data_IF_841148816470
#
_entry.id   IF_841148816470
#
_cell.length_a   1.000
_cell.length_b   1.000
_cell.length_c   1.000
_cell.angle_alpha   90.00
_cell.angle_beta   90.00
_cell.angle_gamma   90.00
#
_symmetry.space_group_name_H-M   'P 1'
#
loop_
_entity.id
_entity.type
_entity.pdbx_description
1 polymer ?
#
# COMPACT_ATOMS: atom_id res chain seq x y z
N UNK A 1 -11.50 11.76 -9.75
CA UNK A 1 -12.15 10.45 -9.92
C UNK A 1 -11.18 9.32 -9.26
N UNK A 2 -11.47 8.48 -8.60
CA UNK A 2 -10.35 7.05 -8.16
C UNK A 2 -10.64 6.20 -9.14
N UNK A 3 -9.77 5.61 -9.71
CA UNK A 3 -9.76 4.19 -10.46
C UNK A 3 -9.69 3.23 -9.70
N UNK A 4 -10.74 2.61 -9.86
CA UNK A 4 -10.61 1.53 -9.31
C UNK A 4 -10.24 0.31 -10.42
N UNK A 5 -9.54 -0.31 -9.88
CA UNK A 5 -8.26 -1.49 -10.66
C UNK A 5 -9.14 -2.73 -9.58
N UNK A 6 -9.47 -3.62 -10.62
CA UNK A 6 -9.75 -5.21 -10.01
C UNK A 6 -9.26 -6.74 -10.86
N UNK A 7 -8.43 -7.39 -9.43
CA UNK A 7 -7.75 -8.33 -10.30
C UNK A 7 -8.38 -9.48 -9.09
N UNK A 8 -7.42 -10.60 -9.76
CA UNK A 8 -7.92 -12.02 -9.72
C UNK A 8 -7.30 -12.83 -8.90
N UNK A 9 -6.35 -12.47 -8.27
CA UNK A 9 -4.94 -13.05 -7.68
C UNK A 9 -5.74 -13.52 -5.72
N UNK A 10 -5.26 -13.95 -5.91
CA UNK A 10 -6.14 -15.19 -4.17
C UNK A 10 -5.04 -14.57 -3.75
N UNK A 11 -4.47 -13.78 -3.75
CA UNK A 11 -3.28 -13.09 -2.27
C UNK A 11 -3.96 -10.97 -2.39
N UNK A 12 -4.21 -10.51 -1.12
CA UNK A 12 -4.10 -9.49 -1.16
C UNK A 12 -2.51 -8.58 -1.73
N UNK A 13 -2.10 -8.96 -3.17
CA UNK A 13 -1.31 -8.14 -3.50
C UNK A 13 -1.53 -6.35 -2.55
N UNK A 14 0.34 -6.37 -2.02
CA UNK A 14 0.37 -4.70 -1.76
C UNK A 14 -0.19 -4.18 -2.81
N UNK A 15 -1.30 -3.11 -2.78
CA UNK A 15 -1.46 -2.03 -3.59
C UNK A 15 -0.88 -0.61 -2.95
N UNK A 16 0.20 0.10 -3.43
CA UNK A 16 0.50 0.75 -3.25
C UNK A 16 0.05 1.86 -4.84
N UNK A 17 -0.15 3.04 -4.33
CA UNK A 17 -0.53 4.12 -5.10
C UNK A 17 0.28 5.46 -5.33
N UNK A 18 1.45 5.39 -6.47
CA UNK A 18 2.71 5.92 -6.46
C UNK A 18 1.84 6.85 -7.38
N UNK A 19 1.95 8.41 -6.83
CA UNK A 19 1.21 9.23 -8.12
C UNK A 19 0.63 9.22 -9.05
N UNK A 20 -0.34 8.89 -8.64
CA UNK A 20 -1.45 8.10 -9.61
C UNK A 20 -1.28 6.84 -10.26
N UNK A 21 0.07 6.26 -10.33
CA UNK A 21 0.33 4.85 -10.88
C UNK A 21 -0.44 3.99 -9.70
N UNK A 22 -0.73 2.74 -10.34
CA UNK A 22 -0.49 1.89 -8.99
C UNK A 22 0.58 0.94 -9.04
N UNK A 23 0.97 0.12 -7.72
CA UNK A 23 2.02 -0.91 -8.45
C UNK A 23 1.20 -1.52 -7.25
N UNK A 24 1.62 -3.06 -8.55
CA UNK A 24 -0.19 -4.73 -7.96
C UNK A 24 1.05 -5.52 -8.14
N UNK A 25 1.01 -6.65 -7.05
CA UNK A 25 1.89 -7.98 -7.06
C UNK A 25 0.26 -8.57 -7.41
N UNK A 26 0.41 -9.20 -8.99
CA UNK A 26 -0.24 -10.33 -8.90
C UNK A 26 0.64 -11.81 -9.43
N UNK A 27 0.29 -12.88 -8.93
CA UNK A 27 1.05 -13.94 -9.14
C UNK A 27 2.58 -14.08 -8.91
N UNK A 28 2.79 -13.21 -8.04
CA UNK A 28 4.41 -13.02 -7.93
C UNK A 28 5.22 -12.26 -8.80
N UNK A 29 4.60 -11.61 -9.27
CA UNK A 29 5.29 -10.27 -10.49
C UNK A 29 4.68 -9.06 -9.49
N UNK A 30 5.62 -7.78 -9.69
CA UNK A 30 4.98 -6.70 -10.05
C UNK A 30 4.56 -6.06 -10.81
N UNK A 31 3.82 -5.66 -10.43
CA UNK A 31 3.52 -4.33 -11.75
C UNK A 31 3.20 -3.00 -11.71
N UNK A 32 3.66 -2.10 -12.59
CA UNK A 32 2.90 -0.81 -12.83
C UNK A 32 2.32 -0.63 -13.70
N UNK A 33 0.82 -0.06 -12.71
CA UNK A 33 -0.43 0.16 -13.98
C UNK A 33 -0.65 1.95 -13.58
N UNK A 34 -0.90 2.28 -14.96
CA UNK A 34 -0.77 3.71 -15.12
C UNK A 34 -2.83 3.63 -15.58
N UNK A 35 -3.78 3.36 -14.26
CA UNK A 35 -5.49 3.40 -14.45
C UNK A 35 -5.90 4.54 -15.56
N UNK A 36 -4.79 5.59 -15.71
CA UNK A 36 -5.64 6.51 -17.00
C UNK A 36 -5.21 6.73 -17.96
N UNK A 37 -4.22 5.74 -18.22
CA UNK A 37 -3.90 5.38 -19.41
C UNK A 37 -4.05 3.95 -20.27
N UNK A 38 -4.23 3.16 -19.06
CA UNK A 38 -4.35 2.04 -19.57
C UNK A 38 -3.27 0.90 -19.73
N UNK A 39 -2.03 1.77 -19.58
CA UNK A 39 -1.20 1.16 -19.35
C UNK A 39 -0.37 0.06 -18.06
N UNK A 40 0.47 -0.97 -18.46
CA UNK A 40 0.73 -2.03 -17.62
C UNK A 40 2.28 -2.15 -17.83
N UNK A 41 2.94 -1.84 -16.99
CA UNK A 41 4.38 -2.59 -17.42
C UNK A 41 4.73 -3.62 -16.35
N UNK A 42 5.21 -4.07 -16.87
CA UNK A 42 5.97 -5.57 -15.78
C UNK A 42 6.59 -5.47 -15.50
N UNK A 43 7.44 -5.52 -14.33
CA UNK A 43 8.42 -5.08 -13.20
C UNK A 43 9.03 -6.78 -13.03
N UNK A 44 10.60 -7.20 -12.92
CA UNK A 44 11.25 -8.14 -12.73
C UNK A 44 10.72 -8.85 -11.18
N UNK A 45 11.15 -10.04 -11.36
CA UNK A 45 10.69 -10.67 -10.19
C UNK A 45 11.51 -10.28 -8.80
N UNK A 46 12.52 -9.31 -9.11
CA UNK A 46 13.37 -8.93 -8.18
C UNK A 46 12.68 -7.91 -7.54
N UNK A 47 11.90 -7.36 -8.23
CA UNK A 47 11.41 -5.91 -7.45
C UNK A 47 10.25 -5.85 -6.36
N UNK A 48 10.61 -5.38 -5.11
CA UNK A 48 9.73 -5.47 -3.77
C UNK A 48 8.93 -4.17 -4.45
N UNK A 49 9.46 -3.05 -4.05
CA UNK A 49 8.99 -1.97 -3.32
C UNK A 49 9.14 -1.08 -4.08
N UNK A 50 7.94 -0.05 -4.75
CA UNK A 50 8.45 1.08 -5.68
C UNK A 50 8.05 2.31 -4.85
N UNK A 51 9.29 3.59 -4.62
CA UNK A 51 8.85 4.66 -4.64
C UNK A 51 9.14 5.47 -5.68
N UNK A 52 8.62 6.89 -5.31
CA UNK A 52 8.59 7.94 -6.44
C UNK A 52 8.68 9.86 -5.72
N UNK A 53 10.05 10.01 -6.35
CA UNK A 53 10.87 10.93 -6.29
C UNK A 53 9.92 12.25 -6.90
N UNK A 54 8.80 13.15 -6.26
CA UNK A 54 8.03 14.35 -6.61
C UNK A 54 9.37 15.26 -6.90
N UNK A 55 10.40 15.02 -6.52
CA UNK A 55 11.39 16.77 -7.39
C UNK A 55 11.81 16.40 -8.54
N UNK A 56 12.62 15.25 -8.76
CA UNK A 56 13.54 14.63 -10.72
C UNK A 56 12.28 14.15 -11.07
N UNK A 57 11.29 13.60 -10.45
CA UNK A 57 9.80 13.13 -11.34
C UNK A 57 10.23 11.37 -12.01
N UNK A 58 10.86 10.95 -10.60
CA UNK A 58 11.25 9.79 -10.79
C UNK A 58 11.01 8.57 -9.98
N UNK A 59 10.72 7.23 -10.96
CA UNK A 59 10.31 6.13 -10.22
C UNK A 59 11.33 5.33 -9.87
N UNK A 60 11.82 4.63 -8.72
CA UNK A 60 12.44 3.56 -7.86
C UNK A 60 12.37 2.56 -7.36
N UNK A 61 12.83 1.69 -7.89
CA UNK A 61 12.11 0.27 -6.77
C UNK A 61 13.66 -0.09 -6.12
N UNK A 62 13.05 -0.04 -4.30
CA UNK A 62 13.83 -1.12 -3.74
C UNK A 62 13.45 -2.29 -3.80
N UNK A 63 14.84 -2.87 -3.71
CA UNK A 63 14.93 -4.57 -3.74
C UNK A 63 16.28 -4.65 -2.90
N UNK A 64 16.05 -6.09 -2.38
CA UNK A 64 17.81 -6.51 -1.69
C UNK A 64 18.09 -8.24 -2.22
N UNK A 65 19.22 -8.63 -1.32
CA UNK A 65 19.68 -9.90 -1.85
C UNK A 65 18.96 -10.61 -0.89
N UNK A 66 18.36 -11.90 -1.11
CA UNK A 66 18.14 -12.40 0.09
C UNK A 66 18.98 -13.99 0.30
N UNK A 67 20.11 -13.47 0.89
CA UNK A 67 21.35 -14.69 1.05
C UNK A 67 21.22 -15.41 2.54
N UNK A 68 19.58 -15.16 2.95
CA UNK A 68 19.69 -15.71 4.77
C UNK A 68 19.19 -17.51 4.88
N UNK A 69 18.97 -17.79 3.60
CA UNK A 69 18.89 -19.15 3.75
C UNK A 69 20.14 -20.60 3.00
N UNK A 70 21.38 -19.34 2.59
CA UNK A 70 22.40 -19.54 2.91
C UNK A 70 23.33 -19.41 4.11
N UNK A 71 23.15 -18.41 4.67
CA UNK A 71 23.55 -17.92 5.52
C UNK A 71 23.16 -17.20 6.69
N UNK A 72 22.24 -17.80 7.93
CA UNK A 72 21.44 -17.32 8.80
C UNK A 72 22.21 -15.70 9.78
N UNK A 73 23.65 -15.15 9.58
CA UNK A 73 24.13 -14.47 9.97
C UNK A 73 24.64 -13.48 8.62
N UNK A 74 24.07 -13.71 7.55
CA UNK A 74 24.07 -12.86 6.07
C UNK A 74 23.16 -11.75 6.91
N UNK A 75 23.30 -10.34 6.33
CA UNK A 75 22.57 -9.05 6.28
C UNK A 75 22.31 -9.00 4.99
N UNK A 76 21.39 -8.45 5.21
CA UNK A 76 20.31 -7.98 3.93
C UNK A 76 20.99 -6.95 2.86
N UNK A 77 21.21 -7.09 1.61
CA UNK A 77 21.91 -6.04 0.90
C UNK A 77 20.91 -5.15 -0.03
N UNK A 78 20.52 -3.99 0.62
CA UNK A 78 19.45 -3.46 -0.37
C UNK A 78 20.44 -2.58 -1.66
N UNK A 79 19.27 -3.06 -2.67
CA UNK A 79 19.53 -2.47 -3.98
C UNK A 79 18.51 -1.71 -4.42
N UNK A 80 18.90 -0.90 -5.31
CA UNK A 80 17.82 0.14 -6.21
C UNK A 80 18.38 0.06 -7.44
N UNK A 81 17.18 0.35 -7.88
CA UNK A 81 16.89 0.45 -9.42
C UNK A 81 15.91 1.33 -10.24
N UNK A 82 16.58 2.99 -10.75
CA UNK A 82 15.74 3.86 -11.14
C UNK A 82 14.94 3.24 -12.19
N UNK A 83 14.04 3.53 -12.34
CA UNK A 83 13.20 2.55 -13.47
C UNK A 83 13.06 3.87 -15.37
N UNK A 84 13.62 3.22 -15.94
CA UNK A 84 13.70 4.18 -17.13
C UNK A 84 14.88 4.87 -17.52
N UNK A 85 15.68 4.98 -16.43
CA UNK A 85 17.08 5.70 -17.16
C UNK A 85 17.98 5.10 -17.95
N UNK A 86 17.71 3.57 -17.75
CA UNK A 86 18.88 2.22 -18.26
C UNK A 86 19.80 1.94 -17.70
N UNK A 87 19.74 2.63 -16.55
CA UNK A 87 20.88 2.00 -15.57
C UNK A 87 20.67 0.48 -14.61
N UNK A 88 21.38 -0.41 -14.37
CA UNK A 88 21.29 -1.67 -14.06
C UNK A 88 20.84 -1.39 -12.21
N UNK A 89 20.41 -2.55 -11.60
CA UNK A 89 20.51 -2.54 -9.76
C UNK A 89 21.73 -2.15 -9.68
N UNK A 90 21.95 -1.03 -8.24
CA UNK A 90 23.34 -0.62 -7.76
C UNK A 90 23.05 -0.84 -6.05
N UNK A 91 23.87 -1.29 -5.33
CA UNK A 91 23.80 -1.51 -4.29
C UNK A 91 23.46 -0.05 -3.33
N UNK A 92 23.00 0.36 -2.26
CA UNK A 92 22.75 0.87 -1.58
C UNK A 92 24.09 0.97 -0.29
N UNK A 93 24.80 1.93 0.02
CA UNK A 93 26.34 1.89 0.54
C UNK A 93 25.29 1.69 2.07
N UNK A 94 26.12 1.21 2.92
CA UNK A 94 25.57 1.23 4.24
C UNK A 94 24.48 0.93 5.00
N UNK A 95 23.96 -0.19 3.97
CA UNK A 95 22.87 -0.97 4.37
C UNK A 95 22.62 -2.56 5.14
N UNK A 96 23.69 -2.75 5.08
CA UNK A 96 24.17 -3.88 5.96
C UNK A 96 23.50 -4.04 7.06
N UNK A 97 21.77 -4.51 7.28
CA UNK A 97 21.16 -4.81 8.23
C UNK A 97 20.71 -6.25 8.26
N UNK A 98 20.28 -6.56 9.65
CA UNK A 98 19.69 -7.35 10.00
C UNK A 98 18.36 -7.86 9.44
N UNK A 99 17.72 -6.52 8.64
CA UNK A 99 16.53 -6.71 8.86
C UNK A 99 15.43 -7.18 7.66
N UNK A 100 14.36 -7.67 7.32
CA UNK A 100 13.61 -8.09 6.65
C UNK A 100 12.13 -7.26 6.85
N UNK A 101 11.99 -6.94 6.20
CA UNK A 101 10.58 -6.58 5.47
C UNK A 101 9.41 -7.56 5.72
N UNK A 102 8.51 -6.97 6.63
CA UNK A 102 7.63 -7.75 7.26
C UNK A 102 5.95 -7.25 6.78
N UNK A 103 5.78 -5.89 6.28
CA UNK A 103 4.86 -5.21 6.27
C UNK A 103 4.77 -4.65 4.86
N UNK A 104 3.46 -4.44 4.23
CA UNK A 104 3.32 -3.69 2.48
C UNK A 104 3.87 -2.16 3.14
N UNK A 105 4.42 -1.78 2.03
CA UNK A 105 5.01 -0.02 1.64
C UNK A 105 3.95 0.80 1.11
N UNK A 106 4.11 2.01 1.92
CA UNK A 106 3.80 3.24 1.30
C UNK A 106 4.64 4.23 1.20
N UNK A 107 4.46 4.94 -0.12
CA UNK A 107 5.33 5.98 -0.62
C UNK A 107 4.14 7.33 -0.31
N UNK A 108 5.14 8.84 0.51
CA UNK A 108 4.62 9.53 0.91
C UNK A 108 5.61 10.86 0.75
N UNK A 109 5.36 11.87 -0.35
CA UNK A 109 6.34 12.96 -0.70
C UNK A 109 7.85 12.57 -1.04
N UNK A 110 8.23 11.27 -1.34
CA UNK A 110 9.62 11.17 -1.66
C UNK A 110 9.97 10.06 -0.58
N UNK A 111 9.50 9.89 0.06
CA UNK A 111 9.68 8.69 1.06
C UNK A 111 8.68 7.16 1.43
N UNK A 112 9.68 6.49 1.57
CA UNK A 112 9.17 5.14 1.44
C UNK A 112 9.29 4.25 2.69
N UNK A 113 8.15 3.86 3.08
CA UNK A 113 7.61 3.12 4.53
C UNK A 113 7.57 2.02 4.40
N UNK A 114 8.19 1.50 5.33
CA UNK A 114 7.23 -0.22 5.85
C UNK A 114 8.21 -1.11 6.81
N UNK A 115 7.38 -1.75 7.56
CA UNK A 115 7.88 -2.47 8.84
C UNK A 115 9.26 -3.61 8.50
N UNK A 116 10.18 -3.55 9.43
CA UNK A 116 11.22 -4.80 9.41
C UNK A 116 11.39 -5.43 10.40
N UNK A 117 11.59 -6.53 10.87
CA UNK A 117 11.72 -7.32 11.47
C UNK A 117 13.48 -7.80 11.86
N UNK A 118 14.01 -7.95 12.64
CA UNK A 118 15.55 -8.29 12.76
C UNK A 118 15.49 -10.31 12.97
N UNK A 119 16.37 -10.34 11.36
CA UNK A 119 16.23 -11.69 11.21
C UNK A 119 17.43 -12.96 12.80
N UNK A 120 18.13 -11.91 12.89
CA UNK A 120 19.36 -12.36 13.84
C UNK A 120 19.43 -12.00 15.46
N UNK A 121 17.85 -11.43 15.76
CA UNK A 121 17.88 -10.75 17.09
C UNK A 121 16.85 -10.77 17.62
N UNK A 122 16.48 -11.02 18.83
CA UNK A 122 14.87 -10.67 19.79
C UNK A 122 14.57 -9.20 19.73
N UNK A 123 15.00 -8.65 18.49
CA UNK A 123 14.89 -7.27 18.58
C UNK A 123 13.48 -6.69 18.39
N UNK A 124 12.86 -5.71 19.20
CA UNK A 124 11.55 -5.80 18.83
C UNK A 124 11.72 -4.78 16.72
N UNK A 125 10.50 -5.07 15.92
CA UNK A 125 10.45 -4.72 14.68
C UNK A 125 10.79 -3.46 14.30
N UNK A 126 10.82 -2.86 13.25
CA UNK A 126 11.23 -1.46 13.61
C UNK A 126 10.59 -1.16 12.34
N UNK A 127 10.23 0.39 12.12
CA UNK A 127 9.68 0.90 10.79
C UNK A 127 10.67 1.70 9.85
N UNK A 128 11.25 1.18 8.72
CA UNK A 128 11.85 1.85 7.77
C UNK A 128 11.57 2.95 7.41
N UNK A 129 12.20 3.77 7.10
CA UNK A 129 11.85 5.09 6.30
C UNK A 129 13.08 4.95 4.63
N UNK A 130 12.59 4.84 3.78
CA UNK A 130 13.62 5.05 2.79
C UNK A 130 12.99 6.58 1.84
N UNK A 131 14.64 7.40 1.81
CA UNK A 131 14.53 8.39 0.89
C UNK A 131 14.90 8.38 -0.49
N UNK A 132 13.75 8.13 -1.19
CA UNK A 132 13.74 7.77 -2.50
C UNK A 132 14.84 8.48 -3.42
N UNK A 133 15.52 9.82 -3.71
CA UNK A 133 15.78 10.81 -3.62
C UNK A 133 17.59 10.40 -3.65
N UNK A 134 17.67 10.61 -2.11
CA UNK A 134 18.89 10.48 -2.06
C UNK A 134 19.47 9.14 -1.84
N UNK A 135 18.36 8.03 -2.06
CA UNK A 135 18.52 6.52 -1.69
C UNK A 135 19.52 5.83 0.17
N UNK A 136 18.90 6.85 0.91
CA UNK A 136 19.01 6.35 2.21
C UNK A 136 18.23 6.07 3.12
N UNK A 137 18.34 5.08 3.76
CA UNK A 137 17.81 4.50 4.95
C UNK A 137 17.97 4.53 6.38
N UNK A 138 16.71 5.21 6.92
CA UNK A 138 16.46 5.75 8.62
C UNK A 138 15.41 4.42 8.91
N UNK A 139 15.65 4.12 10.38
CA UNK A 139 15.03 3.66 11.35
C UNK A 139 14.10 4.05 12.20
N UNK A 140 12.83 4.03 12.25
CA UNK A 140 11.94 5.18 12.78
C UNK A 140 11.48 4.04 14.16
N UNK A 141 11.85 4.33 15.54
CA UNK A 141 10.84 3.55 16.73
C UNK A 141 9.13 3.67 16.46
N UNK A 142 8.78 2.64 16.14
CA UNK A 142 7.09 2.45 16.40
C UNK A 142 6.58 1.94 17.37
N UNK A 143 5.50 2.34 17.95
CA UNK A 143 4.79 1.01 18.50
C UNK A 143 4.81 -0.12 18.17
N UNK A 144 4.48 -1.45 19.22
CA UNK A 144 4.66 -2.90 18.11
C UNK A 144 3.06 -2.62 17.99
N UNK A 145 2.48 -2.33 18.05
CA UNK A 145 1.19 -2.35 17.93
C UNK A 145 0.84 -2.47 16.24
N UNK A 146 1.50 -1.50 15.52
CA UNK A 146 1.82 -0.61 14.65
C UNK A 146 2.38 -1.40 13.30
N UNK A 147 2.88 -2.48 14.07
CA UNK A 147 3.86 -3.42 13.01
C UNK A 147 3.48 -4.84 13.15
N UNK A 148 2.59 -5.15 14.37
CA UNK A 148 2.29 -6.39 14.73
C UNK A 148 1.48 -7.22 13.88
N UNK A 149 0.87 -7.09 12.98
CA UNK A 149 0.45 -7.60 12.04
C UNK A 149 0.88 -8.01 10.89
N UNK A 150 2.33 -7.67 10.61
CA UNK A 150 3.02 -7.43 9.56
C UNK A 150 2.77 -7.54 8.51
N UNK A 151 1.95 -8.50 7.24
CA UNK A 151 1.69 -8.18 5.96
C UNK A 151 0.58 -7.87 5.99
N UNK A 152 0.02 -7.62 6.82
CA UNK A 152 -1.67 -7.18 7.18
C UNK A 152 -1.78 -6.32 7.83
N UNK A 153 -0.70 -5.11 8.12
CA UNK A 153 -0.59 -4.05 8.46
C UNK A 153 -1.06 -2.83 7.66
N UNK A 154 -1.94 -2.11 8.10
CA UNK A 154 -2.06 -1.40 7.23
C UNK A 154 -1.64 0.34 7.50
N UNK A 155 -0.83 1.01 6.39
CA UNK A 155 -0.61 2.42 6.40
C UNK A 155 -1.04 3.18 5.43
N UNK A 156 -1.12 4.23 5.38
CA UNK A 156 -1.74 5.27 4.82
C UNK A 156 -1.09 6.28 4.87
N UNK A 157 -0.96 7.17 4.02
CA UNK A 157 -1.03 8.86 3.88
C UNK A 157 -1.82 9.69 4.82
N UNK A 158 -1.92 10.08 5.56
CA UNK A 158 -3.25 10.74 6.43
C UNK A 158 -2.31 12.67 6.67
N UNK A 159 -3.17 13.19 5.69
CA UNK A 159 -2.69 14.49 5.68
C UNK A 159 -1.28 14.74 5.98
N UNK A 160 -0.95 14.31 5.21
CA UNK A 160 1.17 14.43 4.45
C UNK A 160 1.69 13.85 5.73
N UNK A 161 1.36 12.80 6.16
CA UNK A 161 1.94 12.04 7.22
C UNK A 161 1.71 10.80 7.23
N UNK A 162 2.39 9.96 7.63
CA UNK A 162 2.70 8.18 7.80
C UNK A 162 2.04 8.04 8.95
N UNK A 163 0.31 7.17 8.57
CA UNK A 163 -0.60 6.55 9.58
C UNK A 163 -0.46 5.37 9.35
N UNK A 164 -1.12 5.06 10.32
CA UNK A 164 -1.12 3.11 10.51
C UNK A 164 -2.23 2.97 11.07
N UNK A 165 -3.45 2.17 10.51
CA UNK A 165 -4.93 1.84 10.82
C UNK A 165 -4.53 0.78 11.77
N UNK A 166 -4.64 0.48 13.36
CA UNK A 166 -4.98 -0.75 14.01
C UNK A 166 -6.58 -1.44 14.46
N UNK A 167 -6.49 -2.38 14.31
CA UNK A 167 -7.24 -3.03 14.86
C UNK A 167 -7.96 -4.31 14.92
N UNK A 168 -8.76 -5.01 14.79
CA UNK A 168 -8.84 -6.61 14.80
C UNK A 168 -8.84 -6.82 13.17
N UNK A 169 -8.19 -7.72 12.70
CA UNK A 169 -8.21 -7.66 11.08
C UNK A 169 -9.62 -8.92 10.84
N UNK A 170 -9.82 -9.77 11.58
CA UNK A 170 -10.71 -10.59 11.55
C UNK A 170 -11.82 -10.62 12.53
N UNK A 171 -11.95 -9.27 13.12
CA UNK A 171 -13.08 -8.73 13.87
C UNK A 171 -14.39 -8.03 12.98
N UNK A 172 -15.80 -7.96 13.54
CA UNK A 172 -16.64 -7.13 13.24
C UNK A 172 -16.00 -5.97 13.80
N UNK A 173 -15.81 -4.94 12.56
CA UNK A 173 -14.98 -3.39 12.96
C UNK A 173 -16.53 -2.59 13.55
N UNK A 174 -16.08 -2.20 15.10
CA UNK A 174 -16.92 -1.24 16.21
C UNK A 174 -16.12 0.35 15.97
N UNK A 175 -14.66 0.07 15.82
CA UNK A 175 -13.05 0.95 15.85
C UNK A 175 -12.50 0.56 15.33
N UNK A 176 -11.31 1.25 14.96
CA UNK A 176 -9.88 1.23 14.75
C UNK A 176 -9.32 2.30 15.47
N UNK A 177 -8.09 2.24 15.96
CA UNK A 177 -7.08 2.76 16.33
C UNK A 177 -6.26 3.52 15.05
N UNK A 178 -6.26 4.41 15.17
CA UNK A 178 -5.46 5.44 14.37
C UNK A 178 -4.16 5.91 14.58
N UNK A 179 -2.92 5.28 14.40
CA UNK A 179 -1.80 5.81 15.18
C UNK A 179 -0.94 7.00 13.46
N UNK A 180 -0.51 7.95 14.63
CA UNK A 180 -0.07 8.79 13.38
C UNK A 180 1.36 9.40 13.53
N UNK A 181 2.32 8.97 12.71
CA UNK A 181 3.94 9.62 12.79
C UNK A 181 3.69 11.08 12.78
N UNK A 182 3.73 12.03 13.96
CA UNK A 182 3.77 13.25 14.58
C UNK A 182 5.24 14.09 13.86
N UNK A 183 5.97 13.54 14.56
CA UNK A 183 7.40 13.85 14.20
C UNK A 183 8.24 12.77 14.25
N UNK A 184 9.31 12.63 12.54
CA UNK A 184 10.10 11.78 11.86
C UNK A 184 11.04 11.54 12.54
N UNK A 185 11.69 12.69 13.38
CA UNK A 185 13.05 12.60 13.65
C UNK A 185 13.31 12.36 15.44
N UNK A 186 12.28 12.39 15.76
CA UNK A 186 12.07 12.47 17.48
C UNK A 186 11.29 11.18 17.73
N UNK A 187 11.04 10.67 16.61
CA UNK A 187 9.86 9.16 16.64
C UNK A 187 8.85 9.13 17.27
N UNK A 188 8.25 10.36 17.19
CA UNK A 188 6.70 10.78 18.24
C UNK A 188 5.68 10.19 17.32
N UNK A 189 4.61 9.77 18.20
CA UNK A 189 3.56 9.22 17.37
C UNK A 189 2.36 9.55 18.90
N UNK A 190 1.22 9.57 17.67
CA UNK A 190 -0.16 10.13 18.58
C UNK A 190 -1.28 9.00 17.80
N UNK A 191 -1.81 8.58 19.61
CA UNK A 191 -3.26 7.75 18.78
C UNK A 191 -4.14 8.43 19.06
N UNK A 192 -5.34 8.02 17.65
CA UNK A 192 -6.66 8.64 17.82
C UNK A 192 -7.21 7.44 17.60
N UNK A 193 -8.80 7.18 18.95
CA UNK A 193 -9.51 6.17 18.91
C UNK A 193 -10.64 6.82 17.65
N UNK A 194 -11.12 6.32 16.30
CA UNK A 194 -11.91 6.09 15.53
C UNK A 194 -12.89 5.68 15.77
N UNK A 195 -14.29 5.45 16.16
CA UNK A 195 -15.30 4.60 16.16
C UNK A 195 -16.32 5.12 15.30
N UNK A 196 -16.98 3.72 14.76
CA UNK A 196 -18.35 3.82 13.89
C UNK A 196 -19.73 3.98 14.31
N UNK A 197 -20.71 4.52 14.13
CA UNK A 197 -21.91 4.22 14.13
C UNK A 197 -22.37 2.81 14.57
N UNK A 198 -23.19 2.77 14.79
CA UNK A 198 -23.78 1.32 15.18
C UNK A 198 -24.50 1.01 14.03
N UNK A 199 -25.21 1.70 13.22
CA UNK A 199 -25.75 1.51 12.21
C UNK A 199 -24.88 1.30 10.74
N UNK A 200 -23.68 1.38 10.77
CA UNK A 200 -23.36 0.98 9.96
C UNK A 200 -21.82 -0.64 10.33
N UNK A 201 -21.77 -0.51 11.39
CA UNK A 201 -21.41 -1.76 11.88
C UNK A 201 -21.23 -3.17 10.70
N UNK A 202 -22.46 -3.35 10.22
CA UNK A 202 -23.06 -4.30 9.24
C UNK A 202 -22.09 -4.35 8.13
N UNK A 203 -21.25 -3.39 7.75
CA UNK A 203 -20.33 -3.39 6.07
C UNK A 203 -18.92 -3.44 6.57
N UNK A 204 -18.78 -3.34 7.93
CA UNK A 204 -17.11 -3.51 7.94
C UNK A 204 -16.85 -4.79 8.48
N UNK A 205 -15.79 -5.31 7.99
CA UNK A 205 -15.10 -6.73 8.11
C UNK A 205 -13.67 -6.01 7.71
N UNK A 206 -12.75 -5.57 9.11
CA UNK A 206 -11.46 -4.92 8.57
C UNK A 206 -10.64 -6.14 7.75
N UNK A 207 -10.27 -7.41 7.59
CA UNK A 207 -9.89 -8.20 6.53
C UNK A 207 -10.54 -8.47 4.97
N UNK A 208 -11.69 -7.44 5.43
CA UNK A 208 -12.46 -7.31 3.70
C UNK A 208 -12.73 -5.84 3.27
N UNK A 209 -11.84 -4.76 4.59
CA UNK A 209 -11.81 -3.74 3.65
C UNK A 209 -10.32 -3.25 3.38
N UNK A 210 -10.19 -2.17 2.58
CA UNK A 210 -8.97 -1.76 2.33
C UNK A 210 -8.94 0.02 2.59
N UNK A 211 -7.74 0.48 3.01
CA UNK A 211 -7.89 2.52 3.40
C UNK A 211 -6.60 2.36 2.38
N UNK A 212 -7.53 2.93 1.10
CA UNK A 212 -6.47 3.31 0.45
C UNK A 212 -5.47 4.92 0.23
N UNK A 213 -6.22 5.50 1.62
CA UNK A 213 -5.79 7.05 1.71
C UNK A 213 -6.58 7.81 2.39
N UNK A 214 -6.14 9.19 2.31
CA UNK A 214 -7.26 10.22 2.38
C UNK A 214 -7.83 10.89 0.97
N UNK A 215 -8.83 11.38 1.15
CA UNK A 215 -9.27 12.63 0.07
C UNK A 215 -8.51 14.06 0.40
N UNK A 216 -9.13 14.77 -0.26
CA UNK A 216 -8.64 16.17 -0.38
C UNK A 216 -9.54 16.98 0.99
N UNK A 217 -10.25 16.66 1.42
CA UNK A 217 -10.53 17.11 2.88
C UNK A 217 -9.94 16.64 4.02
N UNK A 218 -9.22 15.52 4.03
CA UNK A 218 -8.79 14.68 5.25
C UNK A 218 -9.40 13.55 5.89
N UNK A 219 -10.32 13.61 5.35
CA UNK A 219 -11.43 11.87 5.79
C UNK A 219 -10.48 10.81 5.21
N UNK A 220 -10.77 9.86 5.97
CA UNK A 220 -10.54 8.60 5.44
C UNK A 220 -11.56 7.91 4.74
N UNK A 221 -10.60 7.55 3.65
CA UNK A 221 -11.15 6.69 2.16
C UNK A 221 -11.20 5.15 2.93
N UNK A 222 -12.45 4.59 2.79
CA UNK A 222 -12.75 3.16 3.10
C UNK A 222 -13.45 2.48 1.88
N UNK A 223 -13.03 1.21 1.56
CA UNK A 223 -13.57 0.53 0.41
C UNK A 223 -13.48 -0.79 1.12
N UNK A 224 -14.62 -1.52 0.41
CA UNK A 224 -14.11 -3.36 -0.10
C UNK A 224 -13.29 -3.54 -0.74
N UNK A 225 -12.68 -4.55 0.29
CA UNK A 225 -11.30 -5.32 -0.85
C UNK A 225 -11.94 -6.55 -1.73
N UNK A 226 -13.16 -6.66 -1.70
CA UNK A 226 -13.65 -7.65 -2.59
C UNK A 226 -15.18 -7.34 -2.74
N UNK A 227 -15.40 -7.95 -4.36
CA UNK A 227 -16.72 -7.31 -5.18
C UNK A 227 -17.64 -8.96 -4.31
N UNK A 228 -18.62 -8.43 -3.95
CA UNK A 228 -19.49 -9.10 -3.57
C UNK A 228 -19.49 -10.30 -5.02
N UNK A 229 -19.76 -11.95 -4.18
CA UNK A 229 -20.41 -12.83 -5.43
C UNK A 229 -21.76 -11.98 -5.90
N UNK A 230 -22.58 -11.52 -5.19
CA UNK A 230 -24.36 -11.00 -5.68
C UNK A 230 -24.09 -9.67 -6.10
N UNK A 231 -24.59 -9.68 -7.22
CA UNK A 231 -25.02 -8.37 -8.06
C UNK A 231 -25.77 -7.35 -6.93
N UNK A 232 -25.00 -6.28 -6.72
CA UNK A 232 -25.10 -5.22 -5.95
C UNK A 232 -24.30 -4.28 -5.80
N UNK A 233 -24.84 -2.66 -5.75
CA UNK A 233 -24.27 -1.84 -5.94
C UNK A 233 -22.80 -1.76 -4.46
N UNK A 234 -21.31 -1.07 -5.59
CA UNK A 234 -20.42 -0.99 -5.09
C UNK A 234 -20.20 0.35 -4.33
N UNK A 235 -20.05 0.82 -2.98
CA UNK A 235 -20.08 1.76 -1.76
C UNK A 235 -18.61 1.81 -1.30
N UNK A 236 -18.10 2.86 -1.84
CA UNK A 236 -17.27 3.29 -0.58
C UNK A 236 -17.54 4.65 0.26
N UNK A 237 -17.00 4.58 1.65
CA UNK A 237 -17.05 5.32 2.74
C UNK A 237 -16.03 6.51 2.96
N UNK A 238 -16.35 7.96 3.55
CA UNK A 238 -15.70 8.88 3.77
C UNK A 238 -15.70 9.17 5.31
N UNK A 239 -14.31 8.56 6.05
CA UNK A 239 -14.72 9.04 7.64
C UNK A 239 -14.01 9.98 7.92
N UNK A 240 -14.76 10.99 8.12
CA UNK A 240 -13.76 12.04 9.29
C UNK A 240 -13.69 12.05 10.58
N UNK A 241 -12.17 11.76 10.73
CA UNK A 241 -11.68 11.75 12.31
C UNK A 241 -12.28 12.65 12.91
N UNK A 242 -12.10 13.58 13.06
CA UNK A 242 -12.32 15.32 13.88
C UNK A 242 -14.01 15.11 14.38
N UNK A 243 -15.30 14.94 13.45
CA UNK A 243 -16.29 15.38 13.43
C UNK A 243 -17.08 13.73 13.73
N UNK A 244 -15.81 12.49 13.89
CA UNK A 244 -16.53 11.25 13.47
C UNK A 244 -17.11 10.53 13.10
N UNK A 245 -18.00 11.25 11.73
CA UNK A 245 -19.37 11.33 10.89
C UNK A 245 -17.85 10.29 9.83
N UNK A 246 -19.30 9.12 9.39
CA UNK A 246 -19.40 8.71 8.37
C UNK A 246 -20.10 8.81 6.97
N UNK A 247 -19.57 9.05 5.81
CA UNK A 247 -20.83 9.06 4.53
C UNK A 247 -20.52 8.37 3.82
N UNK A 248 -21.30 7.47 2.95
CA UNK A 248 -21.33 6.55 1.95
C UNK A 248 -21.57 7.01 0.82
N UNK A 249 -20.75 6.63 -0.15
CA UNK A 249 -21.04 7.50 -1.49
C UNK A 249 -20.86 5.93 -2.78
N UNK A 250 -22.04 5.73 -3.32
CA UNK A 250 -22.21 4.60 -4.08
C UNK A 250 -21.07 5.00 -5.47
N UNK A 251 -20.10 4.00 -5.58
CA UNK A 251 -19.25 3.67 -7.38
C UNK A 251 -20.43 3.49 -8.43
N UNK A 252 -20.48 3.98 -9.25
CA UNK A 252 -20.92 3.38 -10.30
C UNK A 252 -20.37 2.83 -11.49
N UNK A 253 -20.67 1.56 -12.22
CA UNK A 253 -19.92 1.21 -13.30
C UNK A 253 -19.02 0.01 -12.79
N UNK A 254 -18.71 -0.62 -11.34
CA UNK A 254 -18.26 -1.21 -10.40
C UNK A 254 -18.78 -2.60 -10.06
N UNK A 255 -19.32 -3.84 -10.55
CA UNK A 255 -19.53 -4.90 -10.00
C UNK A 255 -20.94 -4.94 -9.99
N UNK A 256 -21.89 -3.71 -10.58
CA UNK A 256 -23.40 -3.61 -10.74
C UNK A 256 -24.02 -3.83 -11.59
N UNK A 257 -23.54 -4.13 -12.65
CA UNK A 257 -23.88 -4.92 -14.32
C UNK A 257 -23.60 -6.30 -14.02
N UNK A 258 -24.74 -7.14 -14.47
CA UNK A 258 -24.38 -8.78 -15.47
C UNK A 258 -23.43 -8.41 -16.44
N UNK A 259 -23.51 -7.34 -17.20
CA UNK A 259 -22.10 -7.50 -18.25
C UNK A 259 -21.29 -6.99 -17.81
N UNK A 260 -20.75 -6.16 -17.30
CA UNK A 260 -19.32 -5.83 -16.18
C UNK A 260 -18.96 -7.42 -16.01
N UNK A 261 -20.10 -8.08 -15.38
CA UNK A 261 -19.31 -9.10 -14.85
C UNK A 261 -19.04 -10.70 -15.38
N UNK A 262 -19.39 -10.58 -16.89
CA UNK A 262 -19.43 -11.10 -17.69
C UNK A 262 -18.44 -11.05 -18.40
N UNK A 263 -18.00 -9.70 -19.02
CA UNK A 263 -16.72 -8.95 -19.72
C UNK A 263 -15.40 -9.54 -19.15
N UNK A 264 -15.57 -9.54 -18.23
CA UNK A 264 -14.13 -9.82 -16.53
C UNK A 264 -13.72 -11.34 -16.62
N UNK A 265 -15.35 -11.90 -16.39
CA UNK A 265 -15.11 -13.21 -16.39
C UNK A 265 -14.99 -13.44 -14.69
N UNK A 266 -16.37 -12.93 -14.44
CA UNK A 266 -16.61 -12.92 -12.59
C UNK A 266 -17.83 -14.26 -12.74
N UNK A 267 -16.93 -15.31 -12.80
CA UNK A 267 -17.88 -16.89 -13.12
C UNK A 267 -18.40 -17.01 -11.17
N UNK A 268 -19.28 -17.72 -10.93
CA UNK A 268 -19.64 -17.82 -9.54
C UNK A 268 -18.87 -18.30 -8.33
N UNK A 269 -17.29 -18.70 -8.76
CA UNK A 269 -16.50 -18.85 -7.49
C UNK A 269 -14.99 -17.97 -7.50
N UNK A 270 -14.97 -16.75 -8.95
CA UNK A 270 -13.54 -16.44 -8.27
C UNK A 270 -13.72 -14.98 -7.48
N UNK A 271 -12.75 -14.92 -6.63
CA UNK A 271 -13.05 -14.22 -5.79
C UNK A 271 -12.36 -12.89 -6.18
N UNK A 272 -12.84 -11.61 -6.50
CA UNK A 272 -12.73 -10.26 -6.87
C UNK A 272 -11.49 -9.39 -6.33
N UNK A 273 -10.73 -9.17 -5.96
CA UNK A 273 -10.30 -7.97 -5.64
C UNK A 273 -9.92 -6.65 -5.38
N UNK A 274 -10.66 -5.41 -5.08
CA UNK A 274 -10.95 -4.16 -5.42
C UNK A 274 -9.56 -3.39 -4.67
N UNK A 275 -8.96 -2.69 -5.85
CA UNK A 275 -7.77 -1.92 -5.73
C UNK A 275 -8.39 -0.36 -5.88
N UNK A 276 -7.99 0.33 -4.95
CA UNK A 276 -8.32 2.08 -5.50
C UNK A 276 -7.40 2.84 -5.49
N UNK A 277 -7.14 3.66 -6.33
CA UNK A 277 -6.10 4.77 -6.31
C UNK A 277 -6.80 5.83 -5.73
N UNK A 278 -6.44 6.62 -4.66
CA UNK A 278 -7.04 7.75 -4.44
C UNK A 278 -6.45 8.86 -5.06
N UNK A 279 -5.29 9.15 -5.04
CA UNK A 279 -4.40 9.96 -6.38
C UNK A 279 -4.56 9.40 -7.77
N UNK A 280 -4.89 10.54 -8.74
CA UNK A 280 -4.95 10.75 -10.31
C UNK A 280 -3.50 11.42 -11.09
N UNK A 281 -2.99 10.84 -11.77
CA UNK A 281 -2.48 11.62 -13.04
C UNK A 281 -2.44 11.17 -14.34
N UNK A 282 -2.66 12.15 -15.42
CA UNK A 282 -3.26 12.35 -16.54
C UNK A 282 -1.98 11.66 -17.48
N UNK A 283 -0.96 12.00 -17.20
CA UNK A 283 0.46 10.97 -18.14
C UNK A 283 1.85 10.96 -17.31
N UNK A 284 2.41 10.10 -18.04
CA UNK A 284 3.69 10.06 -17.96
C UNK A 284 4.38 9.40 -19.06
N UNK A 285 5.60 9.93 -18.71
CA UNK A 285 6.43 9.82 -20.21
C UNK A 285 7.43 8.55 -19.96
N UNK A 286 7.39 8.02 -18.90
CA UNK A 286 7.93 6.94 -18.71
C UNK A 286 7.64 5.45 -19.52
N UNK A 287 6.52 5.32 -19.70
CA UNK A 287 5.52 4.01 -20.29
C UNK A 287 6.03 4.42 -21.77
N UNK A 288 6.69 5.45 -22.79
CA UNK A 288 7.16 5.17 -23.87
C UNK A 288 8.41 4.84 -24.46
N UNK A 289 9.58 4.23 -23.34
CA UNK A 289 9.77 3.07 -24.14
C UNK A 289 10.35 2.25 -22.86
N UNK A 290 9.60 0.98 -22.84
CA UNK A 290 9.78 0.24 -22.39
C UNK A 290 10.85 -1.17 -22.24
N UNK A 291 11.62 -0.23 -21.67
CA UNK A 291 13.32 -1.07 -21.73
C UNK A 291 13.55 -1.75 -20.15
N UNK A 292 13.19 -2.55 -19.84
CA UNK A 292 13.39 -3.29 -18.81
C UNK A 292 13.68 -4.91 -19.36
#
# INVERSE_FOLDING_TARGET
MALPAVSFSFYSGSCASLHGILAVETEGQLMMCNPSTEQVVKLTSDCIFVGYDPIDDQYKVLSWDNKIWEDPNAHLKHKVLTLGDGQGWRHIKNTTLPYMAISPNVCINGFLYYGAYCLTQTRDPVMVCFDVRSEKLSFIKAPLVVLQWGKEAVFIEYKGKLASIVGNPYGAVSSFDLWILEDVEKHEWSKQICVFPISVWGFFYLGGMSFPGTNRAGEIIMAPSLLSVNLQPFYIFYYNVETKNIRRVRLLGIGDSEEFRRSYGFEEHAKAFVNIAHQHVESIAFFKDPLI
#
